data_IF_134723865726
#
_entry.id   IF_134723865726
#
_cell.length_a   1.000
_cell.length_b   1.000
_cell.length_c   1.000
_cell.angle_alpha   90.00
_cell.angle_beta   90.00
_cell.angle_gamma   90.00
#
_symmetry.space_group_name_H-M   'P 1'
#
loop_
_entity.id
_entity.type
_entity.pdbx_description
1 polymer ?
#
# COMPACT_ATOMS: atom_id res chain seq x y z
N UNK A 1 -17.68 48.42 -20.81
CA UNK A 1 -17.65 48.62 -22.49
C UNK A 1 -17.26 47.54 -23.29
N UNK A 2 -17.57 47.31 -24.22
CA UNK A 2 -16.73 46.60 -25.36
C UNK A 2 -17.34 44.61 -25.38
N UNK A 3 -18.44 44.39 -26.22
CA UNK A 3 -19.16 43.14 -25.99
C UNK A 3 -18.24 42.75 -27.59
N UNK A 4 -17.25 41.41 -27.61
CA UNK A 4 -17.38 40.81 -28.86
C UNK A 4 -17.85 39.50 -28.98
N UNK A 5 -18.95 39.70 -29.52
CA UNK A 5 -19.77 38.46 -30.20
C UNK A 5 -18.64 38.14 -31.47
N UNK A 6 -18.50 36.33 -31.51
CA UNK A 6 -18.36 35.89 -33.10
C UNK A 6 -18.92 34.58 -33.59
N UNK A 7 -19.58 34.95 -34.29
CA UNK A 7 -20.59 34.66 -34.96
C UNK A 7 -20.27 33.10 -35.39
N UNK A 8 -20.98 32.74 -35.11
CA UNK A 8 -21.40 31.25 -35.79
C UNK A 8 -21.56 30.33 -37.31
N UNK A 9 -20.49 30.23 -38.38
CA UNK A 9 -20.95 29.71 -39.44
C UNK A 9 -21.38 28.52 -39.32
N UNK A 10 -22.57 27.89 -39.59
CA UNK A 10 -22.76 26.95 -39.86
C UNK A 10 -22.51 26.08 -41.42
N UNK A 11 -21.88 25.17 -42.11
CA UNK A 11 -21.45 24.68 -42.84
C UNK A 11 -22.46 23.19 -42.80
N UNK A 12 -23.32 23.44 -43.76
CA UNK A 12 -24.04 21.84 -44.05
C UNK A 12 -23.60 21.51 -45.40
N UNK A 13 -23.00 20.57 -45.48
CA UNK A 13 -23.07 20.04 -46.23
C UNK A 13 -23.72 18.01 -46.25
N UNK A 14 -24.72 18.25 -46.96
CA UNK A 14 -25.52 16.81 -47.46
C UNK A 14 -24.23 16.06 -48.47
N UNK A 15 -24.30 15.08 -48.19
CA UNK A 15 -23.69 14.50 -49.39
C UNK A 15 -24.22 12.65 -49.12
N UNK A 16 -24.87 12.38 -50.24
CA UNK A 16 -25.45 11.33 -50.43
C UNK A 16 -24.39 9.79 -50.85
N UNK A 17 -25.48 9.12 -50.28
CA UNK A 17 -25.30 7.64 -50.48
C UNK A 17 -24.22 7.14 -51.89
N UNK A 18 -23.83 5.90 -50.71
CA UNK A 18 -23.35 4.69 -51.64
C UNK A 18 -23.03 3.17 -50.77
N UNK A 19 -23.98 2.55 -51.20
CA UNK A 19 -23.81 1.47 -50.75
C UNK A 19 -22.79 0.46 -51.71
N UNK A 20 -21.38 0.01 -50.81
CA UNK A 20 -21.00 -0.87 -51.18
C UNK A 20 -21.13 -2.37 -50.26
N UNK A 21 -21.61 -2.98 -50.65
CA UNK A 21 -21.65 -4.31 -49.73
C UNK A 21 -20.21 -5.17 -49.78
N UNK A 22 -19.50 -5.19 -49.06
CA UNK A 22 -18.37 -6.44 -48.92
C UNK A 22 -18.27 -7.03 -47.92
N UNK A 23 -18.70 -7.86 -47.97
CA UNK A 23 -18.30 -9.47 -47.22
C UNK A 23 -17.12 -9.05 -46.15
N UNK A 24 -17.06 -9.64 -45.06
CA UNK A 24 -16.79 -10.52 -43.96
C UNK A 24 -14.97 -11.08 -43.84
N UNK A 25 -14.82 -10.12 -42.83
CA UNK A 25 -13.69 -10.61 -42.04
C UNK A 25 -13.78 -9.99 -40.59
N UNK A 26 -14.42 -10.52 -40.13
CA UNK A 26 -14.64 -11.08 -38.43
C UNK A 26 -13.15 -11.00 -38.21
N UNK A 27 -12.41 -10.27 -38.09
CA UNK A 27 -10.85 -10.55 -37.60
C UNK A 27 -11.24 -10.56 -35.60
N UNK A 28 -11.79 -11.65 -35.42
CA UNK A 28 -11.74 -11.86 -33.98
C UNK A 28 -10.61 -11.21 -33.46
N UNK A 29 -10.21 -10.05 -32.72
CA UNK A 29 -9.32 -9.59 -31.75
C UNK A 29 -9.56 -10.33 -30.68
N UNK A 30 -9.28 -11.83 -30.41
CA UNK A 30 -9.48 -12.32 -29.08
C UNK A 30 -8.26 -11.36 -28.01
N UNK A 31 -8.72 -10.09 -28.16
CA UNK A 31 -8.01 -9.49 -27.07
C UNK A 31 -8.52 -9.89 -25.58
N UNK A 32 -8.34 -11.23 -25.25
CA UNK A 32 -8.49 -11.58 -23.80
C UNK A 32 -7.93 -10.33 -23.07
N UNK A 33 -8.64 -10.08 -22.22
CA UNK A 33 -8.42 -8.71 -21.07
C UNK A 33 -7.66 -9.74 -20.07
N UNK A 34 -6.00 -9.63 -20.41
CA UNK A 34 -5.26 -9.64 -19.51
C UNK A 34 -5.13 -8.88 -17.74
N UNK A 35 -6.26 -8.04 -18.14
CA UNK A 35 -6.22 -7.10 -17.24
C UNK A 35 -7.35 -7.51 -15.78
N UNK A 36 -7.18 -9.22 -15.55
CA UNK A 36 -8.12 -9.10 -14.69
C UNK A 36 -7.57 -10.51 -13.86
N UNK A 37 -5.97 -10.03 -13.39
CA UNK A 37 -5.35 -11.13 -12.33
C UNK A 37 -4.41 -10.26 -11.49
N UNK A 38 -4.38 -8.80 -11.24
CA UNK A 38 -4.10 -8.37 -10.17
C UNK A 38 -5.80 -8.76 -9.34
N UNK A 39 -5.16 -9.95 -8.94
CA UNK A 39 -6.02 -10.38 -7.52
C UNK A 39 -5.10 -9.73 -7.07
N UNK A 40 -5.96 -9.01 -6.06
CA UNK A 40 -5.18 -8.66 -4.68
C UNK A 40 -4.84 -9.87 -3.91
N UNK A 41 -3.03 -9.59 -3.96
CA UNK A 41 -2.50 -11.00 -3.23
C UNK A 41 -3.04 -10.20 -1.59
N UNK A 42 -3.96 -11.95 -1.43
CA UNK A 42 -4.66 -11.71 0.28
C UNK A 42 -3.51 -11.67 0.86
N UNK A 43 -3.27 -10.17 1.47
CA UNK A 43 -1.99 -10.11 2.51
C UNK A 43 -2.26 -10.92 3.71
N UNK A 44 -1.38 -12.15 3.47
CA UNK A 44 -1.20 -13.32 4.25
C UNK A 44 -0.70 -12.82 5.37
N UNK A 45 -1.42 -12.68 6.98
CA UNK A 45 -0.91 -12.52 8.24
C UNK A 45 -1.28 -13.54 9.14
N UNK A 46 -0.84 -13.48 9.98
CA UNK A 46 -0.69 -14.47 11.27
C UNK A 46 -1.01 -13.60 12.54
N UNK A 47 -1.70 -14.07 13.63
CA UNK A 47 -1.48 -13.72 14.93
C UNK A 47 -0.43 -14.56 15.33
N UNK A 48 0.30 -13.49 16.44
CA UNK A 48 1.50 -14.32 17.44
C UNK A 48 0.98 -13.75 18.33
N UNK A 49 1.08 -14.66 19.56
CA UNK A 49 0.50 -13.98 20.83
C UNK A 49 2.31 -14.29 21.08
N UNK A 50 2.22 -12.64 22.17
CA UNK A 50 3.44 -12.37 22.76
C UNK A 50 3.91 -13.35 24.11
N UNK A 51 5.36 -13.94 23.83
CA UNK A 51 6.07 -14.51 24.78
C UNK A 51 6.46 -14.05 25.73
N UNK A 52 6.83 -13.95 26.84
CA UNK A 52 8.08 -13.56 27.46
C UNK A 52 9.48 -13.62 27.27
N UNK A 53 10.22 -12.38 27.14
CA UNK A 53 11.50 -11.80 26.43
C UNK A 53 11.19 -11.95 24.72
N UNK A 54 9.78 -11.98 24.07
CA UNK A 54 9.70 -11.30 22.61
C UNK A 54 9.89 -10.10 22.85
N UNK A 55 10.49 -8.98 21.81
CA UNK A 55 10.33 -7.96 21.53
C UNK A 55 10.57 -8.11 19.95
N UNK A 56 9.15 -6.21 19.40
CA UNK A 56 9.27 -6.29 18.29
C UNK A 56 10.53 -6.85 16.94
N UNK A 57 11.81 -6.30 17.43
CA UNK A 57 13.08 -6.70 17.21
C UNK A 57 13.04 -8.28 16.60
N UNK A 58 13.45 -8.99 17.75
CA UNK A 58 13.31 -10.46 17.52
C UNK A 58 11.75 -11.09 16.76
N UNK A 59 10.66 -10.45 17.23
CA UNK A 59 9.45 -10.82 16.01
C UNK A 59 9.86 -11.02 14.33
N UNK A 60 10.79 -9.37 14.43
CA UNK A 60 10.80 -9.02 13.11
C UNK A 60 12.25 -9.87 12.32
N UNK A 61 13.06 -10.45 13.37
CA UNK A 61 14.07 -11.41 12.74
C UNK A 61 13.59 -12.72 12.45
N UNK A 62 12.39 -13.08 13.40
CA UNK A 62 11.60 -14.38 13.27
C UNK A 62 11.39 -14.48 11.77
N UNK A 63 10.56 -13.18 11.46
CA UNK A 63 9.10 -13.32 10.66
C UNK A 63 9.68 -12.77 9.25
N UNK A 64 10.77 -11.80 9.08
CA UNK A 64 10.96 -10.99 7.94
C UNK A 64 12.57 -11.33 7.69
N UNK A 65 13.23 -12.29 8.52
CA UNK A 65 14.68 -12.94 8.74
C UNK A 65 15.44 -11.17 8.67
N UNK A 66 14.89 -9.91 9.25
CA UNK A 66 15.49 -8.64 9.32
C UNK A 66 15.02 -8.02 10.41
N UNK A 67 15.90 -7.31 11.51
CA UNK A 67 15.35 -7.26 12.63
C UNK A 67 14.92 -5.83 13.00
N UNK A 68 15.41 -5.18 11.58
CA UNK A 68 15.51 -3.58 11.21
C UNK A 68 14.05 -3.59 10.80
N UNK A 69 12.79 -4.82 10.35
CA UNK A 69 11.79 -4.31 9.72
C UNK A 69 10.77 -4.22 10.58
N UNK A 70 10.63 -4.27 12.43
CA UNK A 70 10.10 -4.00 13.03
C UNK A 70 9.24 -2.77 13.21
N UNK A 71 9.40 -1.71 12.76
CA UNK A 71 8.53 -0.73 12.56
C UNK A 71 7.28 -1.24 12.12
N UNK A 72 7.56 -2.18 10.63
CA UNK A 72 6.19 -2.48 10.02
C UNK A 72 4.96 -3.56 11.03
N UNK A 73 5.80 -4.14 12.12
CA UNK A 73 4.80 -4.71 12.82
C UNK A 73 4.04 -3.83 13.67
N UNK A 74 4.93 -2.77 13.96
CA UNK A 74 4.47 -1.84 15.31
C UNK A 74 3.52 -1.07 14.34
N UNK A 75 3.38 -0.67 13.06
CA UNK A 75 2.31 0.52 12.52
C UNK A 75 1.00 -0.47 12.56
N UNK A 76 1.27 -2.06 11.87
CA UNK A 76 0.34 -2.67 11.77
C UNK A 76 -0.10 -3.07 12.80
N UNK A 77 0.36 -2.68 14.37
CA UNK A 77 -0.16 -2.91 15.56
C UNK A 77 -0.80 -1.91 16.40
N UNK A 78 -0.50 -0.49 16.02
CA UNK A 78 -0.72 0.81 16.52
C UNK A 78 -1.91 1.29 17.19
N UNK A 79 -2.86 0.70 17.17
CA UNK A 79 -4.20 0.38 18.33
C UNK A 79 -4.00 -0.46 19.52
N UNK A 80 -2.94 -1.50 19.30
CA UNK A 80 -2.65 -1.93 20.38
C UNK A 80 -1.48 -2.21 21.21
N UNK A 81 -0.50 -1.68 20.51
CA UNK A 81 0.46 -0.78 20.93
C UNK A 81 0.98 0.27 20.91
N UNK A 82 1.52 0.40 22.60
CA UNK A 82 1.22 2.08 22.28
C UNK A 82 2.89 2.77 22.17
N UNK A 83 3.83 1.57 23.25
CA UNK A 83 5.44 1.72 23.04
C UNK A 83 5.64 0.48 22.13
N UNK A 84 6.38 1.26 21.57
CA UNK A 84 7.51 -0.33 20.25
C UNK A 84 8.56 -0.93 21.02
N UNK A 85 9.09 -0.41 22.40
CA UNK A 85 10.19 -0.72 23.01
C UNK A 85 9.19 -1.86 24.21
N UNK A 86 7.87 -1.84 24.12
CA UNK A 86 7.30 -2.95 25.60
C UNK A 86 5.97 -3.07 24.98
N UNK A 87 6.07 -4.98 24.46
CA UNK A 87 4.95 -5.58 24.12
C UNK A 87 4.95 -6.72 25.16
N UNK A 88 3.50 -7.06 25.39
CA UNK A 88 3.74 -7.68 26.87
C UNK A 88 3.14 -8.78 26.43
N UNK A 89 3.59 -9.90 27.67
CA UNK A 89 3.21 -11.41 27.49
C UNK A 89 1.17 -11.42 27.50
N UNK A 90 1.24 -12.25 26.86
CA UNK A 90 -0.61 -12.51 26.26
C UNK A 90 -1.07 -11.73 25.22
N UNK A 91 0.02 -10.61 25.16
CA UNK A 91 -0.84 -9.74 23.70
C UNK A 91 -1.14 -10.68 22.41
N UNK A 92 -2.00 -10.67 21.73
CA UNK A 92 -2.25 -11.10 19.88
C UNK A 92 -2.16 -9.62 19.25
N UNK A 93 -0.75 -9.85 18.81
CA UNK A 93 -0.26 -8.87 17.50
C UNK A 93 -0.28 -9.83 15.72
N UNK A 94 -0.48 -8.97 14.98
CA UNK A 94 -0.93 -8.87 13.61
C UNK A 94 0.27 -8.83 12.79
N UNK A 95 0.62 -10.02 12.16
CA UNK A 95 2.19 -9.81 11.50
C UNK A 95 1.68 -10.39 10.16
N UNK A 96 2.31 -9.39 9.11
CA UNK A 96 2.01 -9.56 7.92
C UNK A 96 2.92 -10.18 6.86
N UNK A 97 2.54 -11.42 6.00
CA UNK A 97 4.00 -11.97 5.67
C UNK A 97 4.49 -11.30 4.23
N UNK A 98 3.37 -10.59 3.69
CA UNK A 98 3.76 -9.92 2.34
C UNK A 98 3.55 -8.00 3.06
N UNK A 99 5.06 -7.44 2.92
CA UNK A 99 5.39 -5.90 3.17
C UNK A 99 6.16 -5.95 2.01
N UNK A 100 5.95 -4.91 1.25
CA UNK A 100 5.95 -3.80 0.25
C UNK A 100 7.58 -3.58 0.44
N UNK A 101 8.41 -3.62 -0.89
CA UNK A 101 9.63 -3.42 -0.61
C UNK A 101 9.96 -1.92 0.09
N UNK A 102 8.89 -0.70 -0.54
CA UNK A 102 8.76 0.29 -0.03
C UNK A 102 8.62 0.62 1.47
N UNK A 103 7.61 -0.20 1.81
CA UNK A 103 7.76 -0.32 3.53
C UNK A 103 8.75 -0.90 4.54
N UNK A 104 9.55 -1.92 3.49
CA UNK A 104 10.76 -2.46 4.01
C UNK A 104 11.85 -1.03 4.17
N UNK A 105 11.89 -0.72 3.08
CA UNK A 105 12.58 0.81 2.89
C UNK A 105 12.45 1.45 4.39
N UNK A 106 11.32 1.92 4.44
CA UNK A 106 10.77 3.22 5.46
C UNK A 106 11.24 2.63 6.84
N UNK A 107 10.85 1.24 7.28
CA UNK A 107 11.09 0.55 8.15
C UNK A 107 12.19 0.52 8.72
N UNK A 108 13.17 -0.08 7.85
CA UNK A 108 14.56 -0.09 7.80
C UNK A 108 15.29 1.28 8.31
N UNK A 109 15.10 2.67 7.24
CA UNK A 109 15.54 3.74 7.48
C UNK A 109 15.03 4.44 9.45
N UNK A 110 13.88 3.90 9.65
CA UNK A 110 13.20 4.57 10.86
C UNK A 110 14.02 3.95 12.04
N UNK A 111 14.05 2.65 11.92
CA UNK A 111 15.14 1.59 12.73
C UNK A 111 16.32 2.04 13.22
N UNK A 112 16.89 2.47 12.09
CA UNK A 112 18.50 3.06 12.11
C UNK A 112 18.44 4.18 12.84
N UNK A 113 17.56 5.31 12.45
CA UNK A 113 17.76 6.66 12.82
C UNK A 113 16.28 6.93 14.47
N UNK A 114 16.18 5.69 14.42
CA UNK A 114 15.45 6.18 15.65
C UNK A 114 16.28 6.83 16.58
N UNK A 115 17.12 6.34 17.28
CA UNK A 115 17.72 6.44 18.57
C UNK A 115 17.75 5.74 19.49
N UNK A 116 18.15 6.06 20.96
CA UNK A 116 18.11 5.27 21.85
C UNK A 116 16.42 5.10 22.42
N UNK A 117 16.08 3.74 22.76
CA UNK A 117 14.99 3.40 23.02
C UNK A 117 15.15 3.74 24.86
N UNK A 118 13.37 4.14 25.03
CA UNK A 118 13.18 4.17 26.28
C UNK A 118 11.47 3.19 26.59
N UNK A 119 11.72 2.10 27.10
CA UNK A 119 10.45 1.75 27.67
C UNK A 119 9.60 2.39 29.04
N UNK A 120 8.31 2.29 28.53
CA UNK A 120 7.18 2.82 28.99
C UNK A 120 6.94 4.31 28.42
N UNK A 121 7.79 4.63 26.81
CA UNK A 121 7.52 5.79 26.60
C UNK A 121 7.22 5.74 24.86
N UNK A 122 6.25 6.59 24.87
CA UNK A 122 6.37 6.79 23.52
C UNK A 122 7.21 7.58 22.60
N UNK A 123 8.65 7.20 22.00
CA UNK A 123 9.04 8.52 21.13
C UNK A 123 8.44 9.13 20.00
N UNK A 124 8.57 10.65 19.99
CA UNK A 124 8.49 11.53 18.67
C UNK A 124 8.57 10.97 17.24
N UNK A 125 9.91 10.22 17.34
CA UNK A 125 9.91 9.33 16.36
C UNK A 125 9.20 8.14 15.76
N UNK A 126 8.62 7.74 16.79
CA UNK A 126 8.00 6.62 16.30
C UNK A 126 6.17 7.62 16.19
N UNK A 127 6.07 8.46 16.61
CA UNK A 127 4.82 9.00 16.36
C UNK A 127 4.57 9.61 14.80
N UNK A 128 5.92 9.91 14.74
CA UNK A 128 5.74 10.37 12.82
C UNK A 128 5.78 9.55 12.13
N UNK A 129 6.38 8.61 12.43
CA UNK A 129 6.71 7.27 11.45
C UNK A 129 5.28 6.73 11.67
N UNK A 130 3.98 6.27 12.10
CA UNK A 130 2.85 6.15 12.16
C UNK A 130 2.31 7.40 11.45
N UNK A 131 2.18 8.73 11.89
CA UNK A 131 1.67 9.43 11.25
C UNK A 131 1.61 9.79 9.35
N UNK A 132 2.91 9.59 8.91
CA UNK A 132 3.57 9.26 7.45
C UNK A 132 3.26 8.21 7.37
N UNK A 133 3.16 7.07 7.51
CA UNK A 133 2.83 5.89 7.12
C UNK A 133 1.47 5.51 7.34
N UNK A 134 0.63 5.63 7.73
CA UNK A 134 -0.38 5.69 7.89
C UNK A 134 -1.63 4.90 6.37
#
# INVERSE_FOLDING_TARGET
>A
MSTKKNSFKIFSVICIFTLAACSSHVAEISGTSQFSSIQADKTKYIYHNVKSGDTLWSLSQKYYNNPYYWPNIFKNNADRIYDADLILPGQSIIIYSNISLDSKRKAESHARNRGLWVVGYREELDIKFLEINQ
#
